data_IF_038472695196
#
_entry.id   IF_038472695196
#
_cell.length_a   1.000
_cell.length_b   1.000
_cell.length_c   1.000
_cell.angle_alpha   90.00
_cell.angle_beta   90.00
_cell.angle_gamma   90.00
#
_symmetry.space_group_name_H-M   'P 1'
#
loop_
_entity.id
_entity.type
_entity.pdbx_description
1 polymer ?
#
# COMPACT_ATOMS: atom_id res chain seq x y z
N UNK A 1 2.49 54.81 -20.38
CA UNK A 1 1.62 55.56 -20.19
C UNK A 1 0.26 55.00 -20.74
N UNK A 2 -0.81 54.18 -19.82
CA UNK A 2 -2.06 53.88 -20.55
C UNK A 2 -2.55 52.94 -19.65
N UNK A 3 -2.96 53.13 -17.87
CA UNK A 3 -3.49 52.60 -16.86
C UNK A 3 -4.74 52.18 -18.18
N UNK A 4 -5.83 51.20 -17.68
CA UNK A 4 -6.96 51.11 -17.65
C UNK A 4 -7.07 49.39 -17.04
N UNK A 5 -7.35 49.56 -15.83
CA UNK A 5 -9.12 49.55 -15.11
C UNK A 5 -9.19 47.70 -14.57
N UNK A 6 -9.27 47.69 -13.43
CA UNK A 6 -9.43 46.39 -13.07
C UNK A 6 -10.99 45.84 -13.25
N UNK A 7 -11.35 45.41 -13.20
CA UNK A 7 -13.37 44.32 -12.81
C UNK A 7 -13.16 43.32 -11.77
N UNK A 8 -13.72 43.65 -10.61
CA UNK A 8 -14.03 43.12 -9.25
C UNK A 8 -15.54 42.81 -9.60
N UNK A 9 -15.49 41.13 -9.69
CA UNK A 9 -16.42 40.95 -9.09
C UNK A 9 -16.73 39.18 -8.40
N UNK A 10 -16.62 39.87 -7.06
CA UNK A 10 -16.86 39.10 -5.66
C UNK A 10 -18.10 38.15 -6.20
N UNK A 11 -17.99 37.10 -6.42
CA UNK A 11 -18.64 35.83 -6.46
C UNK A 11 -18.35 35.30 -4.88
N UNK A 12 -19.82 35.23 -3.88
CA UNK A 12 -19.24 34.45 -2.36
C UNK A 12 -19.01 33.55 -3.26
N UNK A 13 -18.51 33.14 -1.22
CA UNK A 13 -18.01 31.24 -1.08
C UNK A 13 -19.62 30.79 -0.55
N UNK A 14 -19.91 29.30 -0.84
CA UNK A 14 -21.21 28.33 -0.63
C UNK A 14 -20.60 28.30 0.70
N UNK A 15 -21.09 28.34 1.48
CA UNK A 15 -20.35 27.99 3.25
C UNK A 15 -21.01 26.36 3.21
N UNK A 16 -20.09 25.06 3.13
CA UNK A 16 -20.00 24.01 3.47
C UNK A 16 -18.51 23.31 3.63
N UNK A 17 -17.93 23.78 4.17
CA UNK A 17 -16.53 22.84 4.44
C UNK A 17 -16.13 23.38 6.22
N UNK A 18 -17.08 23.59 6.82
CA UNK A 18 -16.80 24.09 8.40
C UNK A 18 -17.55 22.47 9.48
N UNK A 19 -18.42 21.80 8.53
CA UNK A 19 -19.00 21.19 9.34
C UNK A 19 -18.64 19.87 9.47
N UNK A 20 -17.39 19.36 8.53
CA UNK A 20 -16.88 18.00 8.41
C UNK A 20 -15.18 17.71 9.24
N UNK A 21 -14.99 19.03 9.73
CA UNK A 21 -13.68 18.64 10.69
C UNK A 21 -14.57 19.34 11.85
N UNK A 22 -15.54 18.91 12.49
CA UNK A 22 -15.95 19.09 14.04
C UNK A 22 -16.56 17.58 14.85
N UNK A 23 -16.14 16.80 13.94
CA UNK A 23 -17.31 15.13 14.21
C UNK A 23 -15.86 14.22 14.88
N UNK A 24 -14.72 14.76 14.56
CA UNK A 24 -13.88 13.56 15.01
C UNK A 24 -12.44 14.13 16.19
N UNK A 25 -13.42 14.61 16.64
CA UNK A 25 -12.21 15.55 17.84
C UNK A 25 -12.90 15.32 19.41
N UNK A 26 -14.11 14.40 19.60
CA UNK A 26 -14.08 13.78 20.65
C UNK A 26 -14.38 12.48 21.33
N UNK A 27 -13.63 11.82 20.74
CA UNK A 27 -12.90 10.05 21.13
C UNK A 27 -12.03 10.13 22.15
N UNK A 28 -12.32 10.87 23.44
CA UNK A 28 -11.86 10.69 24.51
C UNK A 28 -11.11 9.61 24.89
N UNK A 29 -9.79 9.53 25.27
CA UNK A 29 -9.36 8.20 26.41
C UNK A 29 -10.27 7.29 26.79
N UNK A 30 -10.20 6.08 26.25
CA UNK A 30 -10.17 5.04 27.46
C UNK A 30 -9.34 4.66 28.41
N UNK A 31 -9.22 5.05 29.58
CA UNK A 31 -8.62 4.36 30.24
C UNK A 31 -8.88 3.20 31.22
N UNK A 32 -8.21 2.38 31.42
CA UNK A 32 -8.13 1.08 32.33
C UNK A 32 -8.02 1.48 33.44
N UNK A 33 -8.95 1.85 34.38
CA UNK A 33 -8.76 1.34 35.84
C UNK A 33 -9.39 0.13 36.45
N UNK A 34 -8.80 -0.54 37.21
CA UNK A 34 -9.01 -2.27 37.93
C UNK A 34 -9.70 -1.58 39.57
N UNK A 35 -11.21 -1.89 39.64
CA UNK A 35 -10.95 -2.15 41.25
C UNK A 35 -12.19 -2.90 41.53
N UNK A 36 -12.60 -3.86 41.97
CA UNK A 36 -13.47 -5.13 42.77
C UNK A 36 -14.45 -4.26 43.47
N UNK A 37 -15.84 -4.49 42.96
CA UNK A 37 -16.72 -4.94 43.87
C UNK A 37 -18.19 -5.15 43.31
N UNK A 38 -18.96 -6.26 43.22
CA UNK A 38 -19.96 -6.54 43.16
C UNK A 38 -20.98 -6.89 44.74
N UNK A 39 -22.05 -6.90 44.73
CA UNK A 39 -23.43 -6.23 43.59
C UNK A 39 -24.19 -5.47 44.54
N UNK A 40 -25.39 -5.03 44.01
CA UNK A 40 -26.67 -5.02 44.67
C UNK A 40 -27.53 -4.47 43.57
N UNK A 41 -28.59 -5.47 43.12
CA UNK A 41 -30.12 -4.97 43.08
C UNK A 41 -30.59 -3.81 42.38
N UNK A 42 -31.56 -3.63 40.94
CA UNK A 42 -32.65 -3.00 41.05
C UNK A 42 -32.05 -1.32 40.93
N UNK A 43 -32.46 -0.78 39.01
CA UNK A 43 -32.90 0.15 38.61
C UNK A 43 -32.97 -0.11 37.32
N UNK A 44 -34.18 -0.66 37.37
CA UNK A 44 -34.99 -0.37 35.98
C UNK A 44 -34.71 1.31 35.01
N UNK A 45 -33.91 0.67 34.09
CA UNK A 45 -33.62 2.07 33.00
C UNK A 45 -34.11 1.30 31.76
N UNK A 46 -34.35 1.77 31.23
CA UNK A 46 -35.75 1.68 29.75
C UNK A 46 -34.06 2.43 28.88
N UNK A 47 -33.86 1.57 28.18
CA UNK A 47 -32.59 1.39 26.72
C UNK A 47 -33.51 1.65 26.00
N UNK A 48 -33.49 3.25 25.13
CA UNK A 48 -33.95 3.41 24.16
C UNK A 48 -33.18 2.97 22.84
N UNK A 49 -33.21 1.79 22.51
CA UNK A 49 -33.56 1.20 21.12
C UNK A 49 -32.83 2.21 19.95
N UNK A 50 -31.90 2.86 19.74
CA UNK A 50 -31.56 3.77 18.81
C UNK A 50 -31.22 2.62 17.72
N UNK A 51 -32.55 2.54 16.90
CA UNK A 51 -32.65 2.00 15.72
C UNK A 51 -31.95 2.48 14.70
N UNK A 52 -30.95 2.71 14.75
CA UNK A 52 -30.18 2.91 13.64
C UNK A 52 -30.32 1.88 12.54
N UNK A 53 -30.85 2.47 11.42
CA UNK A 53 -31.43 1.83 10.08
C UNK A 53 -30.54 0.97 9.21
N UNK A 54 -30.49 -0.17 9.33
CA UNK A 54 -28.71 -0.99 8.97
C UNK A 54 -28.83 -0.93 7.14
N UNK A 55 -29.21 0.00 7.15
CA UNK A 55 -29.46 0.53 5.24
C UNK A 55 -28.52 1.55 4.93
N UNK A 56 -27.44 2.54 5.44
CA UNK A 56 -26.69 3.07 5.38
C UNK A 56 -25.06 3.05 5.74
N UNK A 57 -24.64 1.62 5.74
CA UNK A 57 -23.35 1.30 5.43
C UNK A 57 -23.27 0.30 4.22
N UNK A 58 -24.09 0.69 2.97
CA UNK A 58 -23.43 0.14 2.02
C UNK A 58 -22.38 1.09 1.60
N UNK A 59 -21.30 0.00 1.93
CA UNK A 59 -19.96 0.66 1.20
C UNK A 59 -20.01 0.50 -0.35
N UNK A 60 -19.71 2.31 -0.73
CA UNK A 60 -19.99 2.44 -1.96
C UNK A 60 -18.76 1.62 -2.47
N UNK A 61 -19.07 0.87 -3.55
CA UNK A 61 -18.02 0.09 -4.03
C UNK A 61 -18.05 0.46 -5.52
N UNK A 62 -17.28 1.90 -5.60
CA UNK A 62 -16.59 2.08 -6.66
C UNK A 62 -16.12 1.38 -7.45
N UNK A 63 -16.73 1.30 -8.17
CA UNK A 63 -16.26 0.19 -9.66
C UNK A 63 -15.19 0.89 -10.50
N UNK A 64 -14.27 0.77 -9.99
CA UNK A 64 -13.62 1.73 -10.88
C UNK A 64 -12.92 0.74 -11.79
N UNK A 65 -13.08 1.20 -13.42
CA UNK A 65 -12.52 0.45 -14.35
C UNK A 65 -11.28 -0.07 -14.29
N UNK A 66 -10.28 -0.91 -13.99
CA UNK A 66 -9.25 -1.42 -14.15
C UNK A 66 -8.80 -1.96 -15.21
N UNK A 67 -8.84 -0.35 -16.41
CA UNK A 67 -8.56 -0.88 -18.05
C UNK A 67 -6.56 -0.81 -18.48
N UNK A 68 -6.02 -0.73 -17.38
CA UNK A 68 -4.45 -0.44 -17.18
C UNK A 68 -3.53 -1.75 -17.02
N UNK A 69 -3.24 -1.98 -17.61
CA UNK A 69 -1.65 -3.01 -17.25
C UNK A 69 -0.17 -2.41 -16.90
N UNK A 70 0.27 -3.00 -15.92
CA UNK A 70 1.81 -2.78 -16.66
C UNK A 70 2.52 -3.34 -15.80
N UNK A 71 3.75 -4.00 -16.35
CA UNK A 71 4.83 -4.99 -15.80
C UNK A 71 5.96 -3.97 -15.86
N UNK A 72 6.72 -4.43 -14.92
CA UNK A 72 8.14 -3.35 -15.31
C UNK A 72 9.05 -3.93 -13.73
N UNK A 73 10.45 -3.96 -14.41
CA UNK A 73 11.36 -4.16 -13.19
C UNK A 73 12.27 -3.19 -13.54
N UNK A 74 12.69 -2.54 -12.14
CA UNK A 74 13.71 -1.54 -11.80
C UNK A 74 14.01 -1.77 -10.55
N UNK A 75 16.23 -1.80 -11.27
CA UNK A 75 17.07 -1.57 -10.19
C UNK A 75 16.89 -0.19 -9.35
N UNK A 76 17.07 -0.23 -8.03
CA UNK A 76 17.75 1.12 -7.05
C UNK A 76 18.72 0.77 -6.70
N UNK A 77 19.64 2.13 -6.29
CA UNK A 77 20.77 2.26 -5.50
C UNK A 77 20.31 3.53 -4.51
N UNK A 78 20.84 3.73 -3.40
CA UNK A 78 20.63 4.83 -2.56
C UNK A 78 20.71 6.42 -3.58
N UNK A 79 21.07 6.21 -4.12
CA UNK A 79 20.57 7.39 -4.68
C UNK A 79 19.52 7.81 -5.00
N UNK A 80 18.29 6.64 -5.28
CA UNK A 80 16.81 6.83 -5.14
C UNK A 80 16.29 6.64 -3.92
N UNK A 81 15.90 7.90 -3.05
CA UNK A 81 15.35 7.84 -1.71
C UNK A 81 14.15 7.37 -1.78
N UNK A 82 13.21 7.86 -2.23
CA UNK A 82 11.98 7.28 -2.45
C UNK A 82 11.35 5.67 -2.75
N UNK A 83 12.32 5.05 -3.03
CA UNK A 83 11.89 3.48 -3.56
C UNK A 83 12.73 2.65 -2.18
N UNK A 84 13.67 2.99 -1.61
CA UNK A 84 14.80 2.32 -0.24
C UNK A 84 13.15 2.48 1.12
N UNK A 85 12.19 3.97 0.67
CA UNK A 85 11.24 3.74 1.67
C UNK A 85 10.46 2.92 2.06
N UNK A 86 9.89 2.35 0.70
CA UNK A 86 9.13 1.17 0.80
C UNK A 86 9.78 -0.52 0.99
N UNK A 87 11.14 -0.39 0.55
CA UNK A 87 12.16 -1.77 0.87
C UNK A 87 11.80 -1.52 2.46
N UNK A 88 12.18 -0.09 3.05
CA UNK A 88 11.99 -0.48 4.33
C UNK A 88 10.92 -0.74 5.09
N UNK A 89 9.64 -0.32 4.78
CA UNK A 89 8.76 -0.30 4.96
C UNK A 89 7.97 -1.87 5.05
N UNK A 90 8.67 -2.85 3.85
CA UNK A 90 8.41 -3.93 3.70
C UNK A 90 9.62 -5.06 4.82
N UNK A 91 10.89 -4.29 5.00
CA UNK A 91 11.47 -5.66 5.90
C UNK A 91 11.30 -4.94 7.03
N UNK A 92 10.59 -4.30 7.73
CA UNK A 92 10.56 -3.92 9.29
C UNK A 92 11.74 -4.12 9.98
N UNK A 93 12.73 -3.23 10.21
CA UNK A 93 13.94 -3.04 11.10
C UNK A 93 14.44 -1.80 10.92
N UNK A 94 15.46 -1.41 12.20
CA UNK A 94 16.63 -0.65 12.19
C UNK A 94 17.62 -0.57 11.50
N UNK A 95 17.44 0.34 10.78
CA UNK A 95 18.50 0.50 9.29
C UNK A 95 19.78 0.39 9.51
N UNK A 96 20.34 -0.70 9.19
CA UNK A 96 21.42 -1.18 8.64
C UNK A 96 21.10 -1.16 6.93
N UNK A 97 21.24 0.13 6.90
CA UNK A 97 21.30 0.95 5.05
C UNK A 97 21.11 -0.02 4.05
N UNK A 98 20.12 -0.29 3.75
CA UNK A 98 19.29 -0.76 2.35
C UNK A 98 20.27 -0.14 0.88
N UNK A 99 21.68 -0.53 0.55
CA UNK A 99 22.11 0.00 -0.21
C UNK A 99 21.79 0.27 -1.76
N UNK A 100 21.54 -1.06 -2.02
CA UNK A 100 20.68 -1.55 -3.55
C UNK A 100 19.60 -2.44 -3.71
N UNK A 101 19.04 -2.57 -4.89
CA UNK A 101 17.63 -3.72 -4.80
C UNK A 101 17.27 -3.82 -5.96
N UNK A 102 16.52 -4.58 -6.57
CA UNK A 102 15.52 -4.76 -7.56
C UNK A 102 13.99 -5.10 -7.21
N UNK A 103 13.12 -4.09 -8.13
CA UNK A 103 11.74 -4.85 -7.73
C UNK A 103 11.32 -5.00 -8.90
N UNK A 104 10.24 -6.20 -8.95
CA UNK A 104 9.64 -6.84 -10.33
C UNK A 104 8.17 -6.51 -9.90
N UNK A 105 7.11 -5.64 -10.52
CA UNK A 105 5.89 -5.67 -10.33
C UNK A 105 5.28 -5.39 -11.39
N UNK A 106 3.98 -5.85 -11.17
CA UNK A 106 2.91 -5.94 -12.22
C UNK A 106 1.55 -5.29 -11.22
N UNK A 107 0.80 -4.98 -12.29
CA UNK A 107 -0.43 -4.06 -11.22
C UNK A 107 -1.36 -4.08 -12.42
N UNK A 108 -2.72 -4.12 -12.26
CA UNK A 108 -3.55 -3.47 -12.86
C UNK A 108 -4.41 -2.53 -12.42
N UNK A 109 -5.00 -1.73 -12.84
CA UNK A 109 -4.68 0.40 -12.23
C UNK A 109 -6.04 0.74 -13.29
N UNK A 110 -6.38 2.08 -12.70
CA UNK A 110 -6.97 3.04 -13.55
C UNK A 110 -6.02 4.50 -13.21
N UNK A 111 -6.31 5.47 -13.86
CA UNK A 111 -5.67 7.01 -13.45
C UNK A 111 -6.71 7.48 -13.08
N UNK A 112 -6.68 8.09 -11.19
CA UNK A 112 -7.49 9.32 -11.48
C UNK A 112 -7.07 10.61 -11.01
N UNK A 113 -7.12 11.41 -11.92
CA UNK A 113 -6.61 12.53 -12.04
C UNK A 113 -7.60 13.97 -11.40
N UNK A 114 -7.20 13.92 -10.50
CA UNK A 114 -7.08 15.50 -9.70
C UNK A 114 -6.22 16.49 -10.15
N UNK A 115 -7.05 17.74 -9.69
CA UNK A 115 -6.17 19.43 -10.55
C UNK A 115 -4.17 19.55 -10.37
N UNK A 116 -4.03 18.55 -9.15
CA UNK A 116 -2.69 18.59 -8.70
C UNK A 116 -1.70 17.01 -8.76
N UNK A 117 -2.38 16.59 -8.84
CA UNK A 117 -1.80 14.73 -8.63
C UNK A 117 -2.77 14.16 -9.94
N UNK A 118 -1.72 12.82 -10.61
CA UNK A 118 -2.53 11.65 -11.18
C UNK A 118 -2.09 10.54 -10.13
N UNK A 119 -3.23 9.62 -9.89
CA UNK A 119 -3.24 8.75 -8.68
C UNK A 119 -3.60 7.45 -9.17
N UNK A 120 -2.39 6.74 -9.39
CA UNK A 120 -2.92 4.94 -9.54
C UNK A 120 -4.45 4.36 -8.64
N UNK A 121 -4.85 3.70 -8.88
CA UNK A 121 -6.01 3.63 -8.00
C UNK A 121 -6.17 1.53 -8.39
N UNK A 122 -5.71 0.87 -7.72
CA UNK A 122 -6.01 -0.45 -8.41
C UNK A 122 -5.05 -1.67 -7.76
N UNK A 123 -4.77 -2.69 -8.30
CA UNK A 123 -4.44 -3.88 -7.84
C UNK A 123 -2.87 -4.18 -8.20
N UNK A 124 -1.57 -4.46 -7.15
CA UNK A 124 -0.22 -4.80 -7.73
C UNK A 124 0.46 -5.54 -6.92
N UNK A 125 0.89 -6.75 -7.41
CA UNK A 125 2.05 -7.95 -6.74
C UNK A 125 3.50 -7.35 -7.21
N UNK A 126 3.90 -7.58 -6.02
CA UNK A 126 5.36 -7.24 -6.13
C UNK A 126 6.52 -8.47 -5.71
N UNK A 127 7.22 -8.12 -6.11
CA UNK A 127 8.39 -9.00 -6.05
C UNK A 127 9.77 -8.37 -5.36
N UNK A 128 10.12 -7.91 -4.07
CA UNK A 128 11.25 -7.08 -3.66
C UNK A 128 12.18 -7.38 -3.23
N UNK A 129 13.55 -7.18 -3.69
CA UNK A 129 15.18 -7.45 -2.98
C UNK A 129 15.72 -6.48 -2.50
N UNK A 130 16.15 -6.64 -1.83
CA UNK A 130 17.13 -5.94 -0.90
C UNK A 130 18.34 -6.18 -0.34
N UNK A 131 19.34 -5.48 -0.41
CA UNK A 131 20.82 -5.90 0.50
C UNK A 131 21.36 -4.88 0.28
N UNK A 132 21.86 -5.02 1.65
CA UNK A 132 22.67 -3.96 2.93
C UNK A 132 24.20 -3.88 2.53
N UNK A 133 24.78 -4.83 1.27
CA UNK A 133 25.72 -5.26 1.41
C UNK A 133 26.15 -5.15 0.09
N UNK A 134 26.37 -4.27 -1.15
CA UNK A 134 26.72 -4.75 -2.74
C UNK A 134 28.15 -4.04 -3.07
N UNK A 135 28.99 -4.69 -3.42
CA UNK A 135 29.51 -4.15 -4.48
C UNK A 135 29.56 -3.34 -5.88
N UNK A 136 29.97 -2.65 -5.90
CA UNK A 136 29.23 -1.58 -6.54
C UNK A 136 29.58 -1.97 -8.70
N UNK A 137 30.25 -2.84 -8.61
CA UNK A 137 30.71 -3.52 -10.16
C UNK A 137 30.01 -4.44 -10.62
N UNK A 138 28.43 -5.11 -10.02
CA UNK A 138 27.63 -6.18 -10.34
C UNK A 138 26.35 -5.44 -11.33
N UNK A 139 25.86 -5.69 -12.16
CA UNK A 139 24.38 -5.70 -12.48
C UNK A 139 23.36 -5.84 -11.75
N UNK A 140 22.90 -4.93 -11.09
CA UNK A 140 21.96 -4.90 -10.28
C UNK A 140 20.26 -5.94 -11.12
N UNK A 141 20.85 -7.07 -11.22
CA UNK A 141 19.98 -8.31 -11.71
C UNK A 141 19.04 -8.55 -10.08
N UNK A 142 18.42 -9.42 -10.37
CA UNK A 142 17.62 -10.64 -9.33
C UNK A 142 18.50 -11.91 -9.70
N UNK A 143 18.96 -12.61 -10.47
CA UNK A 143 19.69 -13.51 -10.69
C UNK A 143 21.09 -12.86 -10.37
N UNK A 144 21.70 -11.84 -10.37
CA UNK A 144 23.21 -11.49 -9.84
C UNK A 144 23.28 -11.15 -8.37
N UNK A 145 22.15 -10.70 -7.82
CA UNK A 145 21.92 -10.53 -6.17
C UNK A 145 21.86 -11.82 -5.66
N UNK A 146 21.15 -12.99 -6.36
CA UNK A 146 20.96 -14.31 -5.79
C UNK A 146 22.30 -15.00 -5.52
N UNK A 147 23.16 -14.75 -7.24
CA UNK A 147 24.65 -15.62 -7.13
C UNK A 147 25.27 -14.48 -5.73
N UNK A 148 25.03 -13.50 -5.60
CA UNK A 148 26.19 -12.66 -4.99
C UNK A 148 25.24 -13.12 -3.11
N UNK A 149 24.52 -13.15 -2.74
CA UNK A 149 24.05 -13.74 -1.27
C UNK A 149 24.28 -14.94 -1.00
N UNK A 150 24.56 -16.11 -2.51
CA UNK A 150 25.07 -17.37 -1.79
C UNK A 150 27.19 -17.12 -2.08
N UNK A 151 27.21 -16.90 -2.64
CA UNK A 151 29.20 -16.61 -2.44
C UNK A 151 29.59 -16.11 -1.89
N UNK A 152 28.94 -14.92 -1.06
CA UNK A 152 29.41 -13.40 -0.17
C UNK A 152 28.68 -13.32 1.43
N UNK A 153 28.09 -13.92 1.40
CA UNK A 153 27.16 -13.79 2.60
C UNK A 153 26.74 -12.71 2.75
N UNK A 154 25.75 -11.77 1.68
CA UNK A 154 25.54 -10.44 2.04
C UNK A 154 24.11 -10.47 2.69
N UNK A 155 23.74 -9.97 3.73
CA UNK A 155 22.15 -9.74 3.99
C UNK A 155 20.88 -9.12 2.94
N UNK A 156 21.20 -10.17 2.42
CA UNK A 156 20.20 -10.03 1.45
C UNK A 156 18.58 -10.28 2.00
N UNK A 157 17.82 -9.29 1.58
CA UNK A 157 15.95 -9.54 1.87
C UNK A 157 15.80 -9.52 0.80
N UNK A 158 14.73 -10.96 0.22
CA UNK A 158 13.65 -11.04 -0.71
C UNK A 158 12.23 -11.16 0.17
N UNK A 159 11.55 -10.27 -0.41
CA UNK A 159 9.84 -10.23 0.20
C UNK A 159 8.93 -10.43 -1.38
N UNK A 160 7.44 -10.88 -1.01
CA UNK A 160 6.57 -10.70 -2.10
C UNK A 160 5.50 -9.57 -1.49
N UNK A 161 4.46 -8.95 -1.98
CA UNK A 161 3.84 -8.01 -1.25
C UNK A 161 2.60 -8.12 -2.64
N UNK A 162 1.29 -8.35 -1.75
CA UNK A 162 0.35 -8.40 -2.71
C UNK A 162 -0.54 -7.18 -2.13
N UNK A 163 -0.84 -6.27 -2.80
CA UNK A 163 -2.02 -4.80 -2.45
C UNK A 163 -3.13 -4.25 -3.22
N UNK A 164 -3.84 -4.24 -2.69
CA UNK A 164 -5.73 -4.62 -3.13
C UNK A 164 -6.19 -5.40 -3.68
N UNK A 165 -6.05 -6.47 -2.99
CA UNK A 165 -6.41 -8.18 -2.82
C UNK A 165 -6.77 -8.54 -2.05
N UNK A 166 -7.85 -9.05 -1.74
CA UNK A 166 -8.01 -9.85 -0.06
C UNK A 166 -8.56 -11.33 -0.43
N UNK A 167 -7.89 -11.72 -1.59
CA UNK A 167 -8.03 -13.22 -1.76
C UNK A 167 -7.22 -14.42 -1.39
N UNK A 168 -7.27 -15.41 -1.03
CA UNK A 168 -6.72 -16.21 -0.05
C UNK A 168 -5.25 -16.88 -1.17
N UNK A 169 -4.51 -16.20 -0.47
CA UNK A 169 -2.78 -16.42 -1.01
C UNK A 169 -1.85 -17.24 -0.72
N UNK A 170 -1.67 -17.42 0.99
CA UNK A 170 -1.33 -18.19 1.48
C UNK A 170 -0.52 -19.75 1.08
N UNK A 171 -1.60 -20.13 0.89
CA UNK A 171 -0.92 -21.57 -0.54
C UNK A 171 0.30 -21.35 -1.30
N UNK A 172 0.71 -20.36 -1.97
CA UNK A 172 1.44 -19.86 -2.99
C UNK A 172 2.56 -18.59 -2.52
N UNK A 173 2.44 -18.46 -1.44
CA UNK A 173 3.81 -17.77 -0.20
C UNK A 173 4.87 -18.83 0.16
N UNK A 174 6.19 -18.43 -0.76
CA UNK A 174 7.05 -19.24 0.10
C UNK A 174 7.27 -19.05 1.51
N UNK A 175 7.95 -19.78 1.91
CA UNK A 175 8.36 -19.83 3.59
C UNK A 175 9.47 -18.59 3.44
N UNK A 176 9.69 -18.16 4.41
CA UNK A 176 10.70 -16.77 4.84
C UNK A 176 11.73 -17.50 4.43
N UNK A 177 13.33 -17.67 3.53
CA UNK A 177 14.31 -18.07 3.46
C UNK A 177 15.24 -16.90 3.13
N UNK A 178 16.32 -17.24 3.34
CA UNK A 178 17.58 -16.36 2.76
C UNK A 178 17.47 -16.69 1.62
N UNK A 179 18.20 -15.32 1.00
CA UNK A 179 18.17 -15.24 -0.34
C UNK A 179 19.39 -15.95 -1.41
N UNK A 180 18.86 -16.90 -2.23
CA UNK A 180 20.31 -17.67 -2.76
C UNK A 180 19.48 -17.96 -3.78
N UNK A 181 20.44 -18.73 -5.02
CA UNK A 181 19.80 -19.62 -6.50
C UNK A 181 18.98 -20.03 -6.20
N UNK A 182 18.39 -20.62 -5.24
CA UNK A 182 17.03 -21.68 -5.13
C UNK A 182 16.51 -20.91 -5.09
N UNK A 183 16.42 -20.44 -3.46
CA UNK A 183 15.54 -19.66 -3.45
C UNK A 183 14.76 -18.50 -4.38
N UNK A 184 15.23 -17.93 -4.98
CA UNK A 184 15.49 -16.85 -5.78
C UNK A 184 14.10 -17.49 -7.04
N UNK A 185 14.47 -18.97 -7.69
CA UNK A 185 13.57 -19.93 -8.38
C UNK A 185 12.52 -20.22 -7.55
N UNK A 186 11.98 -20.27 -6.35
CA UNK A 186 10.72 -20.33 -5.80
C UNK A 186 9.97 -19.21 -5.70
N UNK A 187 11.44 -18.14 -5.10
CA UNK A 187 9.91 -16.75 -5.23
C UNK A 187 9.73 -16.45 -6.88
N UNK A 188 10.57 -16.31 -7.66
CA UNK A 188 9.93 -16.19 -9.29
C UNK A 188 8.72 -17.08 -9.45
N UNK A 189 8.51 -18.33 -9.22
CA UNK A 189 7.70 -19.42 -9.51
C UNK A 189 6.23 -18.86 -8.28
N UNK A 190 6.51 -18.68 -6.95
CA UNK A 190 5.71 -17.64 -6.63
C UNK A 190 5.10 -16.45 -7.06
N UNK A 191 5.67 -15.91 -7.47
CA UNK A 191 5.42 -14.32 -8.03
C UNK A 191 4.57 -14.48 -9.39
N UNK A 192 5.05 -15.72 -10.39
CA UNK A 192 3.96 -15.86 -11.41
C UNK A 192 2.69 -16.46 -10.90
N UNK A 193 2.71 -17.46 -10.17
CA UNK A 193 1.24 -18.23 -9.66
C UNK A 193 0.77 -17.15 -9.08
N UNK A 194 1.15 -16.19 -8.11
CA UNK A 194 0.43 -14.93 -8.03
C UNK A 194 -0.38 -14.27 -8.52
N UNK A 195 0.79 -13.59 -9.70
CA UNK A 195 0.13 -12.86 -10.75
C UNK A 195 -0.76 -13.31 -11.77
N UNK A 196 -0.84 -15.04 -11.95
CA UNK A 196 -2.31 -15.64 -12.12
C UNK A 196 -3.41 -15.53 -11.90
N UNK A 197 -3.37 -15.65 -10.40
CA UNK A 197 -4.02 -15.76 -9.47
C UNK A 197 -4.91 -14.50 -9.45
N UNK A 198 -4.64 -13.29 -9.27
CA UNK A 198 -4.35 -12.03 -8.38
C UNK A 198 -5.00 -11.19 -9.67
N UNK A 199 -4.82 -11.18 -11.10
CA UNK A 199 -5.45 -10.84 -12.24
C UNK A 199 -6.01 -11.92 -13.15
N UNK A 200 -6.28 -12.87 -12.35
CA UNK A 200 -7.18 -14.23 -13.08
C UNK A 200 -9.00 -13.65 -13.31
N UNK A 201 -9.57 -14.03 -13.89
CA UNK A 201 -11.12 -13.49 -14.18
C UNK A 201 -11.76 -14.08 -12.90
N UNK A 202 -11.31 -15.29 -12.49
CA UNK A 202 -12.11 -16.05 -11.31
C UNK A 202 -11.70 -14.94 -9.88
N UNK A 203 -11.24 -14.19 -9.71
CA UNK A 203 -10.33 -13.50 -8.82
C UNK A 203 -10.63 -12.01 -8.83
N UNK A 204 -11.32 -11.54 -9.89
CA UNK A 204 -12.01 -10.61 -9.41
C UNK A 204 -12.75 -10.10 -8.45
N UNK A 205 -13.80 -10.76 -7.97
CA UNK A 205 -14.59 -10.32 -7.02
C UNK A 205 -13.79 -10.15 -5.57
N UNK A 206 -12.45 -10.63 -5.10
CA UNK A 206 -11.27 -10.47 -4.69
C UNK A 206 -10.53 -9.51 -4.54
N UNK A 207 -10.51 -8.28 -5.30
CA UNK A 207 -9.74 -7.37 -6.20
C UNK A 207 -10.62 -6.10 -5.28
N UNK A 208 -10.13 -5.63 -4.46
CA UNK A 208 -10.39 -4.16 -3.63
C UNK A 208 -9.65 -2.79 -3.99
N UNK A 209 -9.38 -2.15 -5.27
CA UNK A 209 -8.83 -1.30 -5.49
C UNK A 209 -8.02 0.09 -4.54
N UNK A 210 -6.76 0.29 -4.07
CA UNK A 210 -6.15 0.77 -3.48
C UNK A 210 -4.70 1.86 -4.11
N UNK A 211 -4.86 2.65 -3.19
CA UNK A 211 -3.96 3.40 -3.73
C UNK A 211 -2.61 2.85 -4.02
N UNK A 212 -2.18 2.79 -5.69
CA UNK A 212 -0.49 2.16 -5.39
C UNK A 212 0.51 3.46 -6.08
N UNK A 213 0.29 4.30 -6.28
CA UNK A 213 1.04 5.40 -6.53
C UNK A 213 0.50 6.45 -6.31
N UNK A 214 1.18 7.68 -6.54
CA UNK A 214 0.99 9.13 -6.37
C UNK A 214 2.08 9.86 -7.77
N UNK A 215 1.89 10.27 -8.77
CA UNK A 215 2.23 11.38 -9.50
C UNK A 215 2.03 12.79 -9.53
N UNK A 216 3.14 14.12 -9.00
CA UNK A 216 2.91 14.76 -9.18
C UNK A 216 2.73 15.83 -10.71
N UNK A 217 1.86 16.25 -11.16
CA UNK A 217 1.56 17.28 -12.42
C UNK A 217 2.77 18.27 -12.38
N UNK A 218 3.76 18.18 -13.26
CA UNK A 218 5.06 18.83 -13.22
C UNK A 218 4.39 20.08 -14.54
#
# INVERSE_FOLDING_TARGET
MKKIIADSSAQTLPTDVAEISRSLRDSKMITFFKSSKEPDSDANQSFSTLSATTDEIESKKTNYPLERWDIQAYAYSEKQAAKVSLLAGLFGGEVEKVKAGVIHEAKRFSIESTDKHNVEIGVAVRLSVATSNLDTNIDLTLPNLAASAQLKDTDTRVGISVTGFTGPLGQYLPAPTKLNVESCIEYMNAFREIQKIVFGEESMAFIIPTVLNYEEKV
#
